data_IF_191997692766
#
_entry.id   IF_191997692766
#
_cell.length_a   1.000
_cell.length_b   1.000
_cell.length_c   1.000
_cell.angle_alpha   90.00
_cell.angle_beta   90.00
_cell.angle_gamma   90.00
#
_symmetry.space_group_name_H-M   'P 1'
#
loop_
_entity.id
_entity.type
_entity.pdbx_description
1 polymer ?
#
# COMPACT_ATOMS: atom_id res chain seq x y z
N UNK A 1 20.29 -1.84 -6.13
CA UNK A 1 18.87 -1.81 -6.04
C UNK A 1 18.30 -1.97 -5.06
N UNK A 2 17.24 -0.59 -4.61
CA UNK A 2 17.03 0.14 -3.22
C UNK A 2 15.20 -0.85 -3.63
N UNK A 3 14.80 -1.25 -2.87
CA UNK A 3 12.99 -1.64 -2.79
C UNK A 3 12.47 -0.75 -2.01
N UNK A 4 11.42 -0.54 -2.68
CA UNK A 4 10.32 0.25 -1.90
C UNK A 4 9.66 -0.38 -1.00
N UNK A 5 9.54 0.30 0.25
CA UNK A 5 8.77 0.35 1.43
C UNK A 5 7.58 0.28 0.91
N UNK A 6 6.68 -1.30 1.18
CA UNK A 6 5.06 -1.77 0.95
C UNK A 6 4.24 -0.90 1.64
N UNK A 7 4.60 -0.20 2.63
CA UNK A 7 4.05 0.33 3.83
C UNK A 7 3.84 2.42 3.03
N UNK A 8 4.79 2.46 2.72
CA UNK A 8 5.00 3.80 2.02
C UNK A 8 3.76 3.45 0.64
N UNK A 9 4.14 2.94 0.06
CA UNK A 9 3.09 2.31 -1.84
C UNK A 9 2.06 1.97 -0.76
N UNK A 10 1.47 1.61 -0.06
CA UNK A 10 0.03 1.59 0.44
C UNK A 10 -0.03 3.05 1.00
N UNK A 11 0.06 3.88 1.53
CA UNK A 11 0.01 5.02 2.28
C UNK A 11 0.16 5.80 0.78
N UNK A 12 0.56 6.09 -0.48
CA UNK A 12 0.39 6.64 -1.53
C UNK A 12 -0.60 5.76 -2.00
N UNK A 13 -0.38 5.04 -2.51
CA UNK A 13 -1.89 4.47 -3.32
C UNK A 13 -3.12 4.98 -2.19
N UNK A 14 -2.89 4.86 -1.24
CA UNK A 14 -4.66 5.02 -0.30
C UNK A 14 -4.92 6.75 -0.22
N UNK A 15 -3.92 7.62 -0.60
CA UNK A 15 -3.84 8.99 -0.77
C UNK A 15 -4.66 9.27 -2.26
N UNK A 16 -3.49 8.55 -2.98
CA UNK A 16 -3.72 8.44 -4.88
C UNK A 16 -5.34 8.03 -4.94
N UNK A 17 -6.08 6.96 -4.44
CA UNK A 17 -7.61 7.36 -4.66
C UNK A 17 -8.26 7.82 -3.86
N UNK A 18 -7.83 8.04 -2.65
CA UNK A 18 -8.85 9.17 -1.61
C UNK A 18 -8.54 10.46 -2.34
N UNK A 19 -7.93 11.03 -2.78
CA UNK A 19 -7.52 12.68 -3.30
C UNK A 19 -7.31 12.96 -2.11
N UNK A 20 -7.16 12.53 -0.90
CA UNK A 20 -7.15 12.96 0.71
C UNK A 20 -6.41 12.55 1.31
N UNK A 21 -5.32 13.17 2.12
CA UNK A 21 -4.46 12.55 3.44
C UNK A 21 -5.12 12.83 4.17
N UNK A 22 -6.33 13.02 5.03
CA UNK A 22 -7.07 13.21 5.98
C UNK A 22 -8.01 11.75 5.89
N UNK A 23 -8.42 11.63 4.69
CA UNK A 23 -9.15 10.26 3.91
C UNK A 23 -8.56 9.00 4.02
N UNK A 24 -7.18 9.06 3.38
CA UNK A 24 -6.71 7.87 3.76
C UNK A 24 -6.05 7.79 4.96
N UNK A 25 -5.55 8.50 5.94
CA UNK A 25 -5.35 8.29 7.53
C UNK A 25 -6.40 7.44 7.73
N UNK A 26 -7.69 7.94 7.58
CA UNK A 26 -8.16 7.19 7.83
C UNK A 26 -8.95 5.58 8.08
N UNK A 27 -8.88 5.18 6.80
CA UNK A 27 -8.56 4.07 6.32
C UNK A 27 -7.77 3.49 6.72
N UNK A 28 -6.28 3.99 6.61
CA UNK A 28 -5.58 3.15 6.71
C UNK A 28 -5.21 3.14 8.58
N UNK A 29 -5.69 3.53 9.40
CA UNK A 29 -5.95 3.81 11.03
C UNK A 29 -4.43 4.44 11.30
N UNK A 30 -4.70 5.84 10.37
CA UNK A 30 -3.11 5.99 10.74
C UNK A 30 -3.20 7.58 11.25
N UNK A 31 -2.34 8.45 11.76
CA UNK A 31 -2.65 9.71 11.63
C UNK A 31 -2.52 10.40 10.45
N UNK A 32 -2.83 11.66 9.80
CA UNK A 32 -2.13 12.33 8.87
C UNK A 32 -1.18 12.80 8.43
N UNK A 33 -0.84 13.37 9.81
CA UNK A 33 1.17 13.07 9.62
C UNK A 33 1.66 12.10 9.70
N UNK A 34 1.35 10.78 10.13
CA UNK A 34 1.82 9.45 9.62
C UNK A 34 2.03 9.45 8.32
N UNK A 35 0.54 9.86 7.38
CA UNK A 35 0.69 9.24 6.03
C UNK A 35 1.38 10.10 5.48
N UNK A 36 1.64 11.60 5.75
CA UNK A 36 1.96 12.70 4.94
C UNK A 36 3.74 12.57 5.52
N UNK A 37 4.06 12.04 6.58
CA UNK A 37 5.64 11.82 6.55
C UNK A 37 6.34 10.28 6.10
N UNK A 38 5.05 9.69 5.61
CA UNK A 38 5.42 8.15 4.59
C UNK A 38 5.52 8.51 3.47
N UNK A 39 4.77 9.24 3.00
CA UNK A 39 4.81 9.45 1.40
C UNK A 39 5.60 10.34 1.22
N UNK A 40 6.45 11.57 2.65
CA UNK A 40 7.51 12.21 1.93
C UNK A 40 9.33 11.91 2.07
N UNK A 41 8.83 10.69 2.47
CA UNK A 41 9.89 9.50 2.53
C UNK A 41 10.14 8.77 1.24
N UNK A 42 9.01 8.48 0.86
CA UNK A 42 9.06 7.88 -0.90
C UNK A 42 9.56 8.51 -1.82
N UNK A 43 8.30 9.96 -1.97
CA UNK A 43 8.70 11.21 -2.97
C UNK A 43 10.53 11.23 -2.35
N UNK A 44 11.21 11.16 -1.43
CA UNK A 44 12.66 11.60 -0.69
C UNK A 44 13.68 10.18 -1.35
N UNK A 45 13.45 9.26 -1.36
CA UNK A 45 13.45 7.85 -1.79
C UNK A 45 13.80 7.98 -3.23
N UNK A 46 12.73 8.80 -3.99
CA UNK A 46 12.51 8.46 -5.45
C UNK A 46 13.29 9.93 -6.30
N UNK A 47 13.45 10.85 -5.22
CA UNK A 47 13.88 11.87 -5.61
C UNK A 47 13.03 12.47 -6.54
N UNK A 48 11.95 12.41 -6.80
CA UNK A 48 10.06 13.04 -7.44
C UNK A 48 9.29 13.07 -6.24
N UNK A 49 8.34 14.31 -7.05
CA UNK A 49 6.86 14.09 -6.52
C UNK A 49 6.13 13.26 -7.37
N UNK A 50 5.60 12.75 -6.37
CA UNK A 50 4.66 11.73 -7.02
C UNK A 50 2.69 12.37 -6.85
N UNK A 51 2.94 13.50 -5.75
CA UNK A 51 1.44 14.37 -5.52
C UNK A 51 1.90 15.97 -5.93
N UNK A 52 0.65 16.75 -6.41
CA UNK A 52 0.71 18.02 -6.62
C UNK A 52 -0.67 18.27 -5.67
N UNK A 53 -0.36 19.57 -5.43
CA UNK A 53 -1.81 20.42 -4.96
C UNK A 53 -1.99 21.05 -6.30
N UNK A 54 -3.45 20.97 -6.32
CA UNK A 54 -4.61 21.49 -7.56
C UNK A 54 -5.47 22.38 -6.96
N UNK A 55 -4.64 23.69 -6.23
CA UNK A 55 -5.79 24.22 -5.41
C UNK A 55 -5.92 24.10 -4.22
N UNK A 56 -6.90 23.21 -3.72
CA UNK A 56 -7.76 22.71 -2.82
C UNK A 56 -7.49 21.12 -2.58
N UNK A 57 -7.57 20.73 -3.97
CA UNK A 57 -7.46 19.13 -4.76
C UNK A 57 -5.83 18.67 -4.97
N UNK A 58 -5.89 17.52 -4.50
CA UNK A 58 -4.88 16.68 -5.01
C UNK A 58 -4.91 15.81 -5.98
N UNK A 59 -3.65 16.00 -6.70
CA UNK A 59 -3.31 15.05 -7.80
C UNK A 59 -2.07 14.28 -8.47
N UNK A 60 -2.09 13.50 -9.12
CA UNK A 60 -0.99 13.01 -9.12
C UNK A 60 -0.19 13.82 -10.44
N UNK A 61 1.16 13.67 -10.25
CA UNK A 61 2.20 13.92 -11.08
C UNK A 61 2.34 12.74 -12.46
N UNK A 62 2.96 12.95 -13.10
CA UNK A 62 3.33 11.69 -13.73
C UNK A 62 3.97 10.62 -13.99
N UNK A 63 5.01 11.17 -12.61
CA UNK A 63 6.15 9.98 -11.33
C UNK A 63 4.96 9.41 -10.94
N UNK A 64 3.70 9.98 -10.31
CA UNK A 64 3.21 9.56 -9.47
C UNK A 64 2.00 8.19 -10.23
N UNK A 65 1.36 8.89 -11.30
CA UNK A 65 0.58 7.96 -11.98
C UNK A 65 1.47 6.37 -12.55
N UNK A 66 2.68 6.70 -12.51
CA UNK A 66 3.45 5.46 -13.51
C UNK A 66 3.70 4.56 -11.71
N UNK A 67 4.29 5.17 -11.03
CA UNK A 67 4.21 4.84 -9.76
C UNK A 67 2.83 3.70 -9.11
N UNK A 68 1.88 4.79 -9.17
CA UNK A 68 0.29 4.02 -8.77
C UNK A 68 0.37 2.63 -9.93
N UNK A 69 0.43 2.81 -10.55
CA UNK A 69 0.31 1.44 -11.57
C UNK A 69 1.25 0.01 -11.27
N UNK A 70 2.22 0.50 -10.64
CA UNK A 70 3.21 -0.44 -10.13
C UNK A 70 2.51 -0.51 -8.87
N UNK A 71 2.59 0.16 -7.67
CA UNK A 71 2.00 -0.05 -6.70
C UNK A 71 1.18 -0.69 -6.00
N UNK A 72 -0.13 -0.81 -6.97
CA UNK A 72 -1.27 -1.67 -7.29
C UNK A 72 -0.85 -3.09 -7.54
N UNK A 73 -0.23 -3.44 -8.29
CA UNK A 73 0.41 -4.96 -9.01
C UNK A 73 1.05 -5.47 -7.84
N UNK A 74 2.18 -4.71 -7.32
CA UNK A 74 3.03 -5.31 -6.23
C UNK A 74 2.02 -5.42 -4.74
N UNK A 75 1.40 -4.64 -4.12
CA UNK A 75 0.76 -4.39 -3.01
C UNK A 75 -0.15 -5.89 -4.19
N UNK A 76 -1.07 -6.02 -4.62
CA UNK A 76 -1.42 -6.99 -5.05
C UNK A 76 -1.04 -8.45 -4.92
N UNK A 77 0.11 -8.29 -5.45
CA UNK A 77 1.29 -10.23 -5.49
C UNK A 77 1.86 -10.40 -3.90
N UNK A 78 1.45 -9.06 -3.00
CA UNK A 78 1.55 -9.39 -1.89
C UNK A 78 0.44 -10.03 -0.91
N UNK A 79 -0.43 -9.80 -1.60
CA UNK A 79 -1.73 -9.95 -0.96
C UNK A 79 -1.97 -11.25 -1.30
N UNK A 80 -2.05 -11.89 -2.65
CA UNK A 80 -1.91 -12.71 -2.71
C UNK A 80 -0.99 -14.25 -2.65
N UNK A 81 0.22 -13.52 -2.39
CA UNK A 81 0.74 -14.60 -1.67
C UNK A 81 0.88 -15.07 -0.26
N UNK A 82 0.11 -13.73 0.76
CA UNK A 82 -0.01 -14.14 2.19
C UNK A 82 -1.56 -14.85 1.98
N UNK A 83 -2.29 -14.82 0.76
CA UNK A 83 -3.39 -15.93 1.07
C UNK A 83 -2.86 -17.18 0.13
N UNK A 84 -2.21 -17.20 -0.50
CA UNK A 84 -1.86 -18.94 -1.07
C UNK A 84 -1.35 -19.44 0.15
N UNK A 85 -0.32 -18.60 1.00
CA UNK A 85 0.42 -19.27 2.75
C UNK A 85 -1.26 -20.20 3.70
N UNK A 86 -1.58 -18.70 3.55
CA UNK A 86 -3.18 -19.29 4.91
C UNK A 86 -3.71 -20.46 3.92
N UNK A 87 -3.74 -20.61 2.40
CA UNK A 87 -4.36 -21.50 2.28
C UNK A 87 -3.86 -23.30 2.57
N UNK A 88 -2.90 -23.10 2.43
CA UNK A 88 -1.76 -24.16 2.89
C UNK A 88 -2.31 -24.49 4.66
N UNK A 89 -2.39 -23.38 5.05
CA UNK A 89 -1.86 -23.81 6.94
C UNK A 89 -3.91 -23.80 7.15
N UNK A 90 -4.35 -23.50 6.45
CA UNK A 90 -6.00 -24.08 6.66
C UNK A 90 -6.11 -25.90 6.05
N UNK A 91 -5.30 -26.17 5.03
CA UNK A 91 -5.73 -27.64 4.80
C UNK A 91 -4.82 -28.49 6.27
N UNK A 92 -3.47 -27.70 6.91
CA UNK A 92 -3.03 -28.54 7.66
C UNK A 92 -3.87 -29.15 8.99
N UNK A 93 -5.12 -28.10 9.55
CA UNK A 93 -5.41 -28.40 10.65
C UNK A 93 -7.02 -30.01 10.65
N UNK A 94 -7.33 -29.46 9.30
CA UNK A 94 -8.47 -30.54 8.52
C UNK A 94 -7.74 -32.04 8.84
N UNK A 95 -6.49 -32.26 8.77
CA UNK A 95 -5.72 -33.71 9.02
C UNK A 95 -5.49 -33.91 10.34
N UNK A 96 -5.00 -33.03 11.22
CA UNK A 96 -4.94 -33.59 12.61
C UNK A 96 -6.56 -33.74 13.33
N UNK A 97 -7.81 -33.28 12.86
CA UNK A 97 -8.78 -33.58 13.28
C UNK A 97 -9.27 -34.48 12.96
N UNK A 98 -9.27 -35.03 11.45
CA UNK A 98 -9.72 -36.19 10.70
C UNK A 98 -8.68 -37.67 11.58
N UNK A 99 -7.30 -37.34 11.56
CA UNK A 99 -6.75 -38.45 12.24
C UNK A 99 -6.92 -39.07 13.43
N UNK A 100 -7.89 -38.04 14.54
CA UNK A 100 -7.90 -38.51 15.68
C UNK A 100 -9.80 -39.13 15.98
N UNK A 101 -9.94 -39.63 14.57
CA UNK A 101 -11.46 -40.31 14.72
C UNK A 101 -11.46 -41.14 14.38
#
# INVERSE_FOLDING_TARGET
>A
MEILDSRQLRAFQEVAHQGSFTSAAVELSLTQSAVSHSLKALEGDLEVQLIQRAGKDIQLTEAGQILLGHAEKILQHMKEAREGIRALGLSEQEIETNASR
#
